data_IF_993962279343
#
_entry.id   IF_993962279343
#
_cell.length_a   1.000
_cell.length_b   1.000
_cell.length_c   1.000
_cell.angle_alpha   90.00
_cell.angle_beta   90.00
_cell.angle_gamma   90.00
#
_symmetry.space_group_name_H-M   'P 1'
#
loop_
_entity.id
_entity.type
_entity.pdbx_description
1 polymer ?
#
# COMPACT_ATOMS: atom_id res chain seq x y z
N UNK A 1 21.98 2.54 -27.00
CA UNK A 1 21.63 2.88 -25.39
C UNK A 1 21.15 4.01 -25.91
N UNK A 2 20.14 4.19 -24.98
CA UNK A 2 19.60 5.69 -24.56
C UNK A 2 19.70 5.79 -23.01
N UNK A 3 20.56 6.47 -22.35
CA UNK A 3 21.28 7.11 -21.13
C UNK A 3 19.53 7.41 -20.60
N UNK A 4 18.97 7.04 -20.08
CA UNK A 4 18.09 7.44 -19.28
C UNK A 4 18.47 8.40 -18.09
N UNK A 5 17.62 9.38 -18.55
CA UNK A 5 18.10 11.05 -17.67
C UNK A 5 17.81 10.63 -16.23
N UNK A 6 18.20 10.70 -14.99
CA UNK A 6 18.09 10.12 -13.89
C UNK A 6 17.35 11.81 -13.51
N UNK A 7 15.85 11.28 -13.11
CA UNK A 7 14.94 12.30 -12.42
C UNK A 7 15.79 12.46 -10.91
N UNK A 8 15.69 13.79 -10.53
CA UNK A 8 16.05 13.98 -9.59
C UNK A 8 15.14 14.00 -8.41
N UNK A 9 14.20 13.46 -8.61
CA UNK A 9 12.72 13.64 -8.38
C UNK A 9 12.40 12.30 -7.94
N UNK A 10 11.29 11.60 -6.61
CA UNK A 10 11.02 10.81 -6.08
C UNK A 10 10.48 9.78 -7.01
N UNK A 11 10.90 8.78 -7.99
CA UNK A 11 10.31 8.02 -8.72
C UNK A 11 9.53 6.99 -8.43
N UNK A 12 9.14 6.41 -7.03
CA UNK A 12 8.34 5.69 -6.82
C UNK A 12 6.77 6.07 -6.75
N UNK A 13 6.18 4.90 -6.72
CA UNK A 13 4.35 5.08 -7.19
C UNK A 13 4.44 4.69 -6.11
N UNK A 14 3.06 5.62 -5.29
CA UNK A 14 2.53 5.13 -4.28
C UNK A 14 1.18 4.89 -4.69
N UNK A 15 0.42 4.12 -4.02
CA UNK A 15 -0.96 3.57 -3.91
C UNK A 15 -1.88 4.01 -2.39
N UNK A 16 -3.04 4.71 -2.43
CA UNK A 16 -3.30 5.11 -1.43
C UNK A 16 -4.75 4.54 -1.44
N UNK A 17 -4.83 3.67 -0.53
CA UNK A 17 -5.35 2.29 -0.91
C UNK A 17 -6.93 2.60 0.20
N UNK A 18 -8.34 2.92 0.43
CA UNK A 18 -9.38 3.02 1.85
C UNK A 18 -9.80 1.81 1.20
N UNK A 19 -10.29 1.68 2.86
CA UNK A 19 -10.96 0.07 3.01
C UNK A 19 -12.19 -0.08 3.94
N UNK A 20 -13.09 -0.05 3.73
CA UNK A 20 -14.24 0.20 3.98
C UNK A 20 -14.37 -1.47 5.15
N UNK A 21 -14.44 -0.61 6.90
CA UNK A 21 -14.41 -2.08 7.62
C UNK A 21 -15.72 -2.66 7.80
N UNK A 22 -15.80 -4.28 8.29
CA UNK A 22 -17.35 -4.13 8.73
C UNK A 22 -17.17 -4.43 10.30
N UNK A 23 -18.03 -3.99 10.82
CA UNK A 23 -18.13 -3.68 12.33
C UNK A 23 -17.24 -3.36 12.94
N UNK A 24 -16.65 -4.39 14.18
CA UNK A 24 -15.53 -4.24 14.95
C UNK A 24 -14.21 -4.79 14.20
N UNK A 25 -14.14 -5.40 13.05
CA UNK A 25 -13.30 -6.01 12.39
C UNK A 25 -11.57 -5.04 12.31
N UNK A 26 -11.84 -3.85 12.58
CA UNK A 26 -10.37 -3.32 11.93
C UNK A 26 -9.15 -3.96 12.64
N UNK A 27 -9.21 -4.13 14.12
CA UNK A 27 -7.92 -4.55 14.19
C UNK A 27 -7.52 -5.64 14.11
N UNK A 28 -8.23 -6.79 13.53
CA UNK A 28 -8.24 -8.22 12.59
C UNK A 28 -7.70 -8.09 11.26
N UNK A 29 -8.41 -6.70 10.63
CA UNK A 29 -7.64 -6.29 9.14
C UNK A 29 -6.28 -5.82 9.49
N UNK A 30 -5.91 -4.86 10.10
CA UNK A 30 -4.82 -4.25 10.41
C UNK A 30 -3.63 -5.40 10.83
N UNK A 31 -3.80 -6.47 11.82
CA UNK A 31 -3.31 -7.55 11.52
C UNK A 31 -2.98 -8.55 10.34
N UNK A 32 -4.00 -8.71 10.10
CA UNK A 32 -3.59 -9.23 8.94
C UNK A 32 -2.91 -8.61 7.66
N UNK A 33 -3.25 -7.66 7.44
CA UNK A 33 -2.08 -6.53 6.38
C UNK A 33 -0.52 -6.42 7.46
N UNK A 34 -0.90 -6.26 8.17
CA UNK A 34 0.59 -6.02 8.69
C UNK A 34 1.50 -7.37 9.10
N UNK A 35 1.03 -8.06 9.97
CA UNK A 35 1.71 -9.21 10.73
C UNK A 35 1.72 -10.65 9.49
N UNK A 36 1.02 -10.20 8.23
CA UNK A 36 0.72 -11.66 7.39
C UNK A 36 0.90 -11.40 6.12
N UNK A 37 0.13 -10.11 5.33
CA UNK A 37 0.27 -9.89 4.13
C UNK A 37 1.41 -9.10 3.77
N UNK A 38 2.43 -8.24 3.87
CA UNK A 38 3.06 -7.20 4.03
C UNK A 38 4.47 -7.75 3.92
N UNK A 39 5.11 -9.12 4.61
CA UNK A 39 6.23 -9.99 4.09
C UNK A 39 6.03 -10.40 2.72
N UNK A 40 4.77 -11.04 2.63
CA UNK A 40 4.83 -11.67 1.00
C UNK A 40 4.59 -10.58 0.11
N UNK A 41 4.25 -9.96 0.57
CA UNK A 41 3.92 -8.79 -0.51
C UNK A 41 5.61 -7.82 -0.91
N UNK A 42 6.11 -7.70 0.54
CA UNK A 42 7.65 -7.31 0.07
C UNK A 42 8.33 -8.46 -0.51
N UNK A 43 8.13 -9.61 -0.51
CA UNK A 43 9.35 -11.08 -1.11
C UNK A 43 9.00 -11.24 -2.56
N UNK A 44 7.64 -11.25 -2.90
CA UNK A 44 6.90 -11.67 -3.67
C UNK A 44 6.78 -10.63 -4.88
N UNK A 45 6.45 -9.28 -4.56
CA UNK A 45 5.60 -8.23 -5.47
C UNK A 45 6.29 -7.36 -5.48
N UNK A 46 7.30 -7.09 -4.29
CA UNK A 46 8.37 -5.90 -4.53
C UNK A 46 7.47 -4.83 -4.26
N UNK A 47 6.43 -4.83 -3.15
CA UNK A 47 5.29 -3.73 -2.63
C UNK A 47 5.54 -3.51 -1.09
N UNK A 48 6.25 -2.63 -0.97
CA UNK A 48 6.46 -1.88 0.17
C UNK A 48 5.45 -1.74 0.66
N UNK A 49 4.74 -1.82 2.59
CA UNK A 49 3.72 -1.43 3.00
C UNK A 49 4.63 0.12 3.59
N UNK A 50 3.80 1.22 3.23
CA UNK A 50 4.61 2.18 4.12
C UNK A 50 3.92 2.78 5.11
N UNK A 51 2.53 2.19 5.16
CA UNK A 51 2.06 2.51 6.33
C UNK A 51 0.51 1.34 6.27
N UNK A 52 -0.14 1.22 8.02
CA UNK A 52 -1.22 1.20 7.74
C UNK A 52 -2.06 2.39 8.98
N UNK A 53 -3.06 2.76 8.85
CA UNK A 53 -3.62 3.59 9.98
C UNK A 53 -5.38 3.20 9.78
N UNK A 54 -6.22 3.98 11.00
CA UNK A 54 -7.21 3.90 11.00
C UNK A 54 -8.24 5.39 11.00
N UNK A 55 -8.67 5.10 10.50
CA UNK A 55 -10.14 6.53 10.69
C UNK A 55 -10.39 6.27 12.55
N UNK A 56 -10.60 7.36 12.75
CA UNK A 56 -11.35 7.25 14.23
C UNK A 56 -12.82 8.58 14.06
N UNK A 57 -13.76 7.81 14.78
CA UNK A 57 -15.02 8.12 14.46
C UNK A 57 -14.78 9.83 14.23
N UNK A 58 -14.23 10.31 14.95
CA UNK A 58 -14.35 11.81 15.28
C UNK A 58 -13.37 12.43 13.96
N UNK A 59 -12.77 12.02 12.99
CA UNK A 59 -11.79 12.17 11.96
C UNK A 59 -12.02 12.29 10.80
N UNK A 60 -13.38 11.35 10.32
CA UNK A 60 -13.40 11.14 9.09
C UNK A 60 -14.26 9.96 8.90
N UNK A 61 -14.58 9.00 7.71
CA UNK A 61 -15.27 8.01 7.36
C UNK A 61 -14.90 6.75 8.59
N UNK A 62 -15.91 6.27 9.14
CA UNK A 62 -15.70 5.33 10.03
C UNK A 62 -17.01 4.61 10.10
N UNK A 63 -16.48 2.76 10.09
CA UNK A 63 -15.04 2.53 10.34
C UNK A 63 -13.89 1.82 8.82
N UNK A 64 -12.96 2.92 8.83
CA UNK A 64 -12.04 2.58 7.78
C UNK A 64 -10.84 2.16 7.89
N UNK A 65 -9.79 1.79 7.14
CA UNK A 65 -8.82 1.68 7.45
C UNK A 65 -7.91 2.02 5.94
N UNK A 66 -6.90 2.87 6.01
CA UNK A 66 -5.94 3.09 5.01
C UNK A 66 -4.48 2.23 4.94
N UNK A 67 -4.02 1.76 3.83
CA UNK A 67 -2.87 0.95 3.82
C UNK A 67 -2.57 1.94 2.69
N UNK A 68 -1.23 2.40 2.54
CA UNK A 68 -0.14 2.83 1.62
C UNK A 68 1.13 1.97 1.12
N UNK A 69 0.82 1.47 -0.05
CA UNK A 69 1.53 1.18 -0.99
C UNK A 69 2.67 1.87 -1.66
N UNK A 70 3.93 1.25 -1.24
CA UNK A 70 5.35 1.84 -2.52
C UNK A 70 5.54 0.88 -3.65
N UNK A 71 5.58 1.16 -4.59
CA UNK A 71 6.42 0.33 -5.49
C UNK A 71 7.77 1.50 -6.21
N UNK A 72 8.56 0.49 -7.08
CA UNK A 72 10.01 0.77 -7.59
C UNK A 72 9.35 1.91 -8.02
N UNK A 73 8.50 2.17 -9.66
CA UNK A 73 8.00 2.67 -10.98
C UNK A 73 6.74 2.20 -11.23
N UNK A 74 6.62 3.03 -12.21
CA UNK A 74 5.46 2.78 -13.15
C UNK A 74 5.36 1.00 -13.46
N UNK A 75 6.46 0.89 -13.78
CA UNK A 75 6.61 -0.46 -14.14
C UNK A 75 6.52 -1.57 -13.38
N UNK A 76 6.86 -1.62 -12.21
CA UNK A 76 7.54 -2.11 -11.27
C UNK A 76 5.62 -2.46 -10.64
N UNK A 77 4.49 -1.56 -10.78
CA UNK A 77 3.05 -1.26 -10.04
C UNK A 77 2.27 -2.22 -11.66
N UNK A 78 2.80 -1.76 -12.78
CA UNK A 78 2.25 -2.59 -13.94
C UNK A 78 2.04 -4.06 -14.12
N UNK A 79 3.48 -4.66 -13.29
CA UNK A 79 3.71 -6.15 -13.15
C UNK A 79 3.01 -6.75 -12.21
N UNK A 80 2.56 -5.51 -10.95
CA UNK A 80 1.48 -6.20 -9.61
C UNK A 80 -0.06 -6.16 -10.73
N UNK A 81 0.08 -6.10 -11.26
CA UNK A 81 -1.19 -6.12 -11.92
C UNK A 81 -1.88 -6.93 -13.55
N UNK A 82 -0.89 -7.55 -13.79
CA UNK A 82 -0.47 -8.33 -14.79
C UNK A 82 -1.10 -10.50 -14.53
N UNK A 83 -1.06 -10.21 -13.13
CA UNK A 83 -1.88 -11.43 -12.33
C UNK A 83 -2.81 -11.22 -11.52
#
# INVERSE_FOLDING_TARGET
MATSTESLGNNKVYIHEFIEISGHNRAKYMHHMTANWCPIAREERDQLCFGVWATVGSTGRWPEVVNMWEYRDWEGLAANFAH
#
